data_IF_781624780793
#
_entry.id   IF_781624780793
#
_cell.length_a   1.000
_cell.length_b   1.000
_cell.length_c   1.000
_cell.angle_alpha   90.00
_cell.angle_beta   90.00
_cell.angle_gamma   90.00
#
_symmetry.space_group_name_H-M   'P 1'
#
loop_
_entity.id
_entity.type
_entity.pdbx_description
1 polymer ?
#
# COMPACT_ATOMS: atom_id res chain seq x y z
N UNK A 1 -9.50 -18.14 11.57
CA UNK A 1 -9.06 -17.16 10.77
C UNK A 1 -10.07 -16.27 9.43
N UNK A 2 -10.63 -15.71 9.81
CA UNK A 2 -11.80 -15.35 8.18
C UNK A 2 -10.98 -15.01 7.26
N UNK A 3 -11.33 -15.66 6.00
CA UNK A 3 -10.52 -14.92 4.80
C UNK A 3 -10.58 -13.44 4.54
N UNK A 4 -10.01 -12.10 4.29
CA UNK A 4 -9.82 -11.00 3.94
C UNK A 4 -10.01 -11.19 2.26
N UNK A 5 -11.36 -10.30 1.74
CA UNK A 5 -11.45 -10.14 0.62
C UNK A 5 -10.26 -9.73 -0.21
N UNK A 6 -9.84 -10.53 -1.55
CA UNK A 6 -8.83 -9.75 -2.09
C UNK A 6 -9.64 -9.11 -3.14
N UNK A 7 -8.72 -8.22 -3.96
CA UNK A 7 -8.86 -7.15 -4.88
C UNK A 7 -7.91 -7.32 -6.08
N UNK A 8 -8.36 -7.05 -7.22
CA UNK A 8 -7.31 -6.77 -8.40
C UNK A 8 -7.31 -6.00 -9.27
N UNK A 9 -8.15 -4.88 -8.84
CA UNK A 9 -8.88 -3.59 -9.61
C UNK A 9 -7.46 -2.70 -9.43
N UNK A 10 -6.20 -3.39 -10.02
CA UNK A 10 -5.16 -1.96 -10.03
C UNK A 10 -5.11 -0.67 -10.85
N UNK A 11 -5.91 -0.99 -11.97
CA UNK A 11 -6.46 0.15 -13.09
C UNK A 11 -6.96 1.53 -12.53
N UNK A 12 -8.44 1.02 -11.19
CA UNK A 12 -8.71 2.14 -10.85
C UNK A 12 -7.67 2.96 -9.46
N UNK A 13 -6.70 1.90 -8.79
CA UNK A 13 -5.68 2.14 -7.90
C UNK A 13 -4.90 3.73 -8.29
N UNK A 14 -4.53 3.12 -9.75
CA UNK A 14 -3.65 4.51 -10.24
C UNK A 14 -4.69 5.37 -10.84
N UNK A 15 -6.14 5.37 -11.98
CA UNK A 15 -6.52 5.86 -12.63
C UNK A 15 -7.25 7.12 -11.03
N UNK A 16 -7.52 6.62 -9.99
CA UNK A 16 -8.39 7.63 -8.95
C UNK A 16 -7.72 7.78 -8.04
N UNK A 17 -6.17 7.53 -7.95
CA UNK A 17 -4.89 8.02 -6.96
C UNK A 17 -5.59 7.36 -5.33
N UNK A 18 -6.36 6.09 -5.55
CA UNK A 18 -6.84 5.51 -3.92
C UNK A 18 -5.68 5.85 -2.95
N UNK A 19 -6.49 6.38 -1.90
CA UNK A 19 -4.98 5.88 -0.81
C UNK A 19 -4.56 4.92 -0.64
N UNK A 20 -3.40 4.70 -0.54
CA UNK A 20 -2.61 3.30 0.04
C UNK A 20 -2.05 3.64 1.38
N UNK A 21 -1.97 2.32 2.03
CA UNK A 21 -1.30 2.38 3.16
C UNK A 21 0.27 1.82 2.67
N UNK A 22 1.19 1.47 3.52
CA UNK A 22 2.41 0.44 2.94
C UNK A 22 2.75 0.43 4.03
N UNK A 23 2.88 -0.84 4.39
CA UNK A 23 3.22 -1.82 5.71
C UNK A 23 3.95 -2.44 5.54
N UNK A 24 5.02 -2.07 4.52
CA UNK A 24 6.87 -2.40 4.62
C UNK A 24 7.70 -1.80 5.50
N UNK A 25 8.99 -2.14 5.49
CA UNK A 25 10.10 -1.55 6.62
C UNK A 25 10.32 -0.24 5.98
N UNK A 26 10.25 1.18 6.78
CA UNK A 26 10.58 2.24 6.33
C UNK A 26 11.83 2.37 5.45
N UNK A 27 13.01 1.57 5.30
CA UNK A 27 13.86 1.68 3.95
C UNK A 27 13.31 1.31 2.75
N UNK A 28 12.34 0.49 2.92
CA UNK A 28 11.43 -0.01 1.50
C UNK A 28 10.65 1.05 0.87
N UNK A 29 10.59 1.82 1.93
CA UNK A 29 9.26 2.83 1.54
C UNK A 29 10.35 3.52 1.01
N UNK A 30 11.44 4.30 1.60
CA UNK A 30 12.78 5.05 1.10
C UNK A 30 13.36 4.66 -0.22
N UNK A 31 13.43 3.78 -0.90
CA UNK A 31 13.53 3.15 -1.96
C UNK A 31 12.84 3.18 -3.30
N UNK A 32 10.98 3.48 -2.11
CA UNK A 32 10.41 3.95 -3.56
C UNK A 32 9.22 3.03 -3.00
N UNK A 33 7.83 3.94 -3.23
CA UNK A 33 7.02 3.76 -2.65
C UNK A 33 5.60 4.50 -3.83
N UNK A 34 4.95 3.88 -3.88
CA UNK A 34 3.50 4.30 -4.72
C UNK A 34 3.10 5.58 -4.42
N UNK A 35 3.10 6.06 -5.66
CA UNK A 35 2.64 7.88 -5.20
C UNK A 35 1.17 8.12 -4.22
N UNK A 36 1.68 9.01 -3.36
CA UNK A 36 0.31 9.04 -2.38
C UNK A 36 -0.16 7.97 -1.41
N UNK A 37 0.81 6.94 -1.38
CA UNK A 37 1.13 6.34 0.02
C UNK A 37 1.23 6.76 1.35
N UNK A 38 0.94 5.76 1.74
CA UNK A 38 1.32 6.54 3.04
C UNK A 38 1.92 5.22 3.91
N UNK A 39 3.49 5.16 4.63
CA UNK A 39 4.15 4.28 5.08
C UNK A 39 3.27 3.91 6.61
N UNK A 40 3.07 3.51 6.93
CA UNK A 40 2.28 2.55 8.21
C UNK A 40 2.92 0.76 8.63
N UNK A 41 4.68 0.82 9.38
CA UNK A 41 5.12 -0.40 9.39
C UNK A 41 4.64 -1.21 10.60
N UNK A 42 4.55 -2.73 10.03
CA UNK A 42 4.09 -3.61 11.06
C UNK A 42 5.12 -3.54 12.50
N UNK A 43 5.91 -3.11 12.31
CA UNK A 43 7.46 -3.41 13.26
C UNK A 43 8.12 -2.58 13.68
N UNK A 44 8.67 -1.93 14.55
CA UNK A 44 9.26 -0.83 14.85
C UNK A 44 10.68 -1.02 15.44
#
# INVERSE_FOLDING_TARGET
MSELPLFDDFERIVLEQRPLIDTRAPVEFAEGAFPGAVNLPLMT
#
